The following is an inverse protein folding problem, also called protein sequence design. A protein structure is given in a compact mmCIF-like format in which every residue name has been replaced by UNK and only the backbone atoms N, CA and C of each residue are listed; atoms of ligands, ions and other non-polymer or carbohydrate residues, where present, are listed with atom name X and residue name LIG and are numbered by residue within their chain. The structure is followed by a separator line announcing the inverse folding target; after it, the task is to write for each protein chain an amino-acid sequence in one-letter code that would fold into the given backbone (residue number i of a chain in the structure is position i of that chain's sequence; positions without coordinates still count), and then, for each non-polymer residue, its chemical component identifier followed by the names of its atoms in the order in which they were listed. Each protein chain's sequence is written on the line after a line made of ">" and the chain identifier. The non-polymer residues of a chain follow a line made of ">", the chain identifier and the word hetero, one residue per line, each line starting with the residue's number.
data_IF_397822036762
#
_entry.id   IF_397822036762
#
_cell.length_a   1.000
_cell.length_b   1.000
_cell.length_c   1.000
_cell.angle_alpha   90.00
_cell.angle_beta   90.00
_cell.angle_gamma   90.00
#
_symmetry.space_group_name_H-M   'P 1'
#
loop_
_entity.id
_entity.type
_entity.pdbx_description
1 polymer ?
#
# COMPACT_ATOMS: atom_id res chain seq x y z
N UNK A 1 -5.37 10.55 -5.09
CA UNK A 1 -4.35 9.43 -4.96
C UNK A 1 -3.18 9.39 -4.65
N UNK A 2 -3.07 8.24 -3.56
CA UNK A 2 -1.79 8.76 -2.91
C UNK A 2 -1.11 7.33 -3.31
N UNK A 3 0.22 7.12 -3.63
CA UNK A 3 1.13 6.22 -4.04
C UNK A 3 1.96 5.61 -2.38
N UNK A 4 1.24 4.80 -1.81
CA UNK A 4 1.60 3.72 -1.11
C UNK A 4 3.04 2.15 -0.97
N UNK A 5 3.39 1.88 -2.05
CA UNK A 5 3.96 1.28 -2.55
C UNK A 5 4.44 1.43 -3.91
N UNK A 6 5.46 0.38 -4.36
CA UNK A 6 6.12 0.30 -5.74
C UNK A 6 6.32 1.65 -6.68
N UNK A 7 6.78 2.36 -5.65
CA UNK A 7 7.27 3.17 -5.77
C UNK A 7 8.62 3.44 -5.82
N UNK A 8 9.54 2.90 -7.64
CA UNK A 8 10.99 3.30 -7.82
C UNK A 8 10.99 1.82 -7.18
N UNK A 9 9.96 0.64 -7.04
CA UNK A 9 10.45 -0.82 -7.25
C UNK A 9 9.21 -1.16 -8.01
N UNK A 10 9.54 -2.50 -8.67
CA UNK A 10 8.34 -3.30 -9.10
C UNK A 10 7.28 -4.04 -7.97
N UNK A 11 7.52 -4.18 -6.96
CA UNK A 11 6.86 -4.73 -5.85
C UNK A 11 6.59 -3.94 -4.78
N UNK A 12 5.56 -4.40 -4.23
CA UNK A 12 4.76 -4.04 -2.48
C UNK A 12 3.52 -3.16 -3.15
N UNK A 13 3.03 -3.10 -4.85
CA UNK A 13 1.76 -2.01 -5.30
C UNK A 13 0.60 -1.84 -4.00
N UNK A 14 0.68 -0.69 -3.57
CA UNK A 14 -0.58 -0.18 -2.89
C UNK A 14 -0.82 1.07 -3.20
N UNK A 15 -1.94 1.40 -3.60
CA UNK A 15 -2.60 2.86 -3.91
C UNK A 15 -3.79 3.40 -2.82
N UNK A 16 -3.71 4.91 -2.66
CA UNK A 16 -4.85 4.82 -1.83
C UNK A 16 -5.94 6.00 -2.78
N UNK A 17 -6.61 5.38 -3.12
CA UNK A 17 -7.73 6.38 -3.55
C UNK A 17 -9.18 6.77 -2.60
N UNK A 18 -8.89 8.24 -2.29
CA UNK A 18 -9.45 8.80 -1.46
C UNK A 18 -10.78 10.04 -2.12
N UNK A 19 -12.05 9.87 -2.37
CA UNK A 19 -13.25 10.74 -2.94
C UNK A 19 -14.49 10.15 -3.22
N UNK A 20 -15.37 11.23 -3.02
CA UNK A 20 -16.71 10.66 -2.99
C UNK A 20 -16.94 10.34 -1.67
N UNK A 21 -16.52 10.48 -0.69
CA UNK A 21 -16.61 10.09 0.99
C UNK A 21 -16.38 8.66 1.07
N UNK A 22 -15.77 8.12 0.05
CA UNK A 22 -14.85 6.89 0.65
C UNK A 22 -13.37 6.69 0.03
N UNK A 23 -12.73 5.82 1.06
CA UNK A 23 -11.38 5.32 0.51
C UNK A 23 -11.15 4.02 0.27
N UNK A 24 -10.86 3.62 -1.13
CA UNK A 24 -10.37 2.49 -1.63
C UNK A 24 -8.76 2.23 -1.74
N UNK A 25 -8.27 1.22 -1.30
CA UNK A 25 -7.08 0.65 -1.57
C UNK A 25 -7.10 0.04 -2.89
N UNK A 26 -6.04 0.28 -3.72
CA UNK A 26 -5.57 -0.38 -4.94
C UNK A 26 -4.79 -1.16 -4.86
N UNK A 27 -4.85 -3.27 -4.61
CA UNK A 27 -4.07 -3.27 -4.49
C UNK A 27 -3.44 -3.47 -3.16
N UNK A 28 -2.55 -4.53 -2.63
CA UNK A 28 -2.21 -4.46 -0.77
C UNK A 28 -1.39 -5.78 -1.12
N UNK A 29 -0.21 -5.46 -2.69
CA UNK A 29 0.76 -6.44 -2.76
C UNK A 29 2.13 -6.31 -1.39
N UNK A 30 2.73 -7.52 -1.68
CA UNK A 30 3.61 -7.58 -0.56
C UNK A 30 5.06 -7.14 -1.15
N UNK A 31 6.27 -6.76 -0.82
CA UNK A 31 7.90 -5.91 -1.22
C UNK A 31 8.33 -7.67 -0.84
N UNK A 32 9.04 -7.41 -1.76
CA UNK A 32 9.89 -9.35 -2.20
C UNK A 32 11.31 -8.53 -3.03
N UNK A 33 12.17 -9.92 -3.45
CA UNK A 33 13.38 -9.48 -4.43
C UNK A 33 14.29 -9.23 -3.25
N UNK A 34 14.82 -7.44 -3.13
CA UNK A 34 16.19 -7.43 -1.97
C UNK A 34 15.80 -7.55 -0.49
N UNK A 35 16.64 -7.72 0.30
CA UNK A 35 16.21 -7.79 1.68
C UNK A 35 15.41 -6.89 2.39
N UNK A 36 16.48 -5.14 1.82
CA UNK A 36 16.20 -3.84 2.41
C UNK A 36 14.35 -3.95 2.10
N UNK A 37 13.93 -4.12 0.86
CA UNK A 37 12.81 -4.54 0.87
C UNK A 37 11.60 -4.80 1.22
N UNK A 38 12.13 -6.12 1.25
CA UNK A 38 11.38 -6.98 1.99
C UNK A 38 11.36 -6.92 3.40
N UNK A 39 12.07 -6.11 3.94
CA UNK A 39 11.77 -5.81 5.74
C UNK A 39 10.53 -4.16 6.03
N UNK A 40 9.93 -4.06 4.98
CA UNK A 40 8.75 -3.04 4.36
C UNK A 40 7.61 -4.01 5.35
N UNK A 41 7.71 -5.12 4.39
CA UNK A 41 6.54 -5.84 5.17
C UNK A 41 6.02 -6.02 6.59
N UNK A 42 6.97 -5.64 7.73
CA UNK A 42 7.01 -5.85 9.06
C UNK A 42 6.62 -4.64 9.62
N UNK A 43 6.40 -3.67 8.59
CA UNK A 43 6.31 -1.71 9.26
C UNK A 43 4.79 -1.83 9.32
N UNK A 44 4.50 -0.99 10.06
CA UNK A 44 2.70 -0.90 10.38
C UNK A 44 2.73 -0.47 8.46
N UNK A 45 1.19 -0.45 8.48
CA UNK A 45 0.59 -0.64 7.18
C UNK A 45 0.60 1.25 7.25
N UNK A 46 0.64 2.13 6.10
CA UNK A 46 1.00 3.04 5.63
C UNK A 46 -0.72 3.82 5.77
N UNK A 47 -1.44 3.78 5.91
CA UNK A 47 -3.08 3.40 6.45
C UNK A 47 -3.41 3.19 7.46
N UNK A 48 -4.58 3.58 8.61
CA UNK A 48 -4.85 2.54 9.68
C UNK A 48 -6.19 1.58 8.63
N UNK A 49 -6.16 0.25 8.85
CA UNK A 49 -6.93 -0.58 7.55
C UNK A 49 -8.36 -0.47 7.95
N UNK A 50 -8.74 0.11 9.15
CA UNK A 50 -9.95 0.10 9.42
C UNK A 50 -11.02 1.39 8.71
N UNK A 51 -10.05 2.35 8.12
CA UNK A 51 -10.49 3.20 7.55
C UNK A 51 -10.57 2.99 6.12
N UNK A 52 -10.48 2.02 5.21
CA UNK A 52 -10.23 1.65 4.12
C UNK A 52 -11.34 1.06 3.81
N UNK A 53 -12.28 1.57 3.26
CA UNK A 53 -13.56 0.90 2.98
C UNK A 53 -14.32 -0.37 2.05
N UNK A 54 -12.45 -0.32 1.13
CA UNK A 54 -12.73 -1.64 0.24
C UNK A 54 -11.61 -2.23 -0.41
N UNK A 55 -10.72 -2.78 -1.00
CA UNK A 55 -9.58 -3.48 -1.48
C UNK A 55 -9.70 -3.88 -2.97
#
# INVERSE_FOLDING_TARGET
>A
MTFLGAAGTVTGSKFLVDGGGGRLMVDCGLYQGERRLRALNWEAPPVEPPTVDAV
#
